data_IF_426368623784
#
_entry.id   IF_426368623784
#
_cell.length_a   1.000
_cell.length_b   1.000
_cell.length_c   1.000
_cell.angle_alpha   90.00
_cell.angle_beta   90.00
_cell.angle_gamma   90.00
#
_symmetry.space_group_name_H-M   'P 1'
#
loop_
_entity.id
_entity.type
_entity.pdbx_description
1 polymer ?
#
# COMPACT_ATOMS: atom_id res chain seq x y z
N UNK A 1 -5.39 -42.19 46.96
CA UNK A 1 -5.07 -41.80 45.70
C UNK A 1 -5.63 -39.66 45.68
N UNK A 2 -5.35 -39.20 45.99
CA UNK A 2 -5.31 -37.72 46.93
C UNK A 2 -4.25 -36.66 45.99
N UNK A 3 -3.00 -37.30 46.09
CA UNK A 3 -1.95 -36.77 45.32
C UNK A 3 -1.58 -36.36 43.90
N UNK A 4 -2.04 -37.17 43.19
CA UNK A 4 -1.93 -37.14 41.67
C UNK A 4 -2.79 -36.01 41.12
N UNK A 5 -4.24 -35.45 41.76
CA UNK A 5 -5.07 -34.84 41.25
C UNK A 5 -4.37 -33.51 41.12
N UNK A 6 -3.57 -33.10 42.20
CA UNK A 6 -3.70 -31.84 42.67
C UNK A 6 -2.38 -31.39 41.04
N UNK A 7 -1.44 -32.30 41.34
CA UNK A 7 -0.21 -31.93 40.13
C UNK A 7 -0.98 -31.39 39.13
N UNK A 8 -1.70 -32.27 38.51
CA UNK A 8 -2.60 -32.44 37.35
C UNK A 8 -2.96 -30.63 36.72
N UNK A 9 -3.65 -30.23 37.95
CA UNK A 9 -4.36 -28.88 37.92
C UNK A 9 -3.39 -27.78 38.01
N UNK A 10 -2.06 -27.81 38.55
CA UNK A 10 -0.76 -27.09 39.03
C UNK A 10 -0.24 -26.69 37.17
N UNK A 11 -0.20 -27.70 36.14
CA UNK A 11 0.81 -28.08 35.43
C UNK A 11 0.17 -27.50 34.21
N UNK A 12 -1.83 -27.89 34.27
CA UNK A 12 -2.78 -27.11 33.26
C UNK A 12 -2.69 -25.54 33.93
N UNK A 13 -2.66 -25.24 34.47
CA UNK A 13 -2.62 -23.41 34.83
C UNK A 13 -1.50 -22.92 34.68
N UNK A 14 -0.30 -23.59 34.77
CA UNK A 14 0.82 -22.94 34.20
C UNK A 14 1.22 -22.98 32.85
N UNK A 15 0.46 -24.04 31.81
CA UNK A 15 0.06 -23.53 30.50
C UNK A 15 -0.50 -23.06 29.68
N UNK A 16 -1.82 -22.84 31.10
CA UNK A 16 -2.76 -21.53 30.15
C UNK A 16 -1.92 -20.60 30.66
N UNK A 17 -1.31 -19.95 31.71
CA UNK A 17 -0.56 -18.90 31.42
C UNK A 17 0.67 -18.70 30.66
N UNK A 18 1.28 -19.41 30.62
CA UNK A 18 2.50 -19.56 29.84
C UNK A 18 1.68 -18.96 28.05
N UNK A 19 0.51 -19.48 27.49
CA UNK A 19 -0.20 -19.66 26.36
C UNK A 19 -0.31 -18.10 26.31
N UNK A 20 -0.85 -17.52 27.59
CA UNK A 20 -1.53 -16.34 27.55
C UNK A 20 -0.42 -15.17 27.30
N UNK A 21 0.56 -15.30 28.27
CA UNK A 21 1.76 -14.34 27.85
C UNK A 21 2.24 -14.27 26.48
N UNK A 22 2.63 -15.72 25.71
CA UNK A 22 2.55 -15.70 24.39
C UNK A 22 1.64 -14.82 23.30
N UNK A 23 0.61 -15.28 23.52
CA UNK A 23 -0.60 -14.68 22.87
C UNK A 23 -0.69 -13.22 23.28
N UNK A 24 -0.22 -12.82 24.27
CA UNK A 24 0.01 -10.65 24.55
C UNK A 24 0.85 -10.30 24.05
N UNK A 25 1.89 -10.88 24.18
CA UNK A 25 3.52 -10.52 23.42
C UNK A 25 3.29 -10.56 21.82
N UNK A 26 2.72 -11.67 21.55
CA UNK A 26 2.88 -11.63 20.03
C UNK A 26 1.42 -10.72 19.15
N UNK A 27 0.64 -10.21 20.35
CA UNK A 27 -0.70 -9.10 19.90
C UNK A 27 0.43 -8.09 20.04
N UNK A 28 1.16 -7.60 21.08
CA UNK A 28 1.30 -6.45 21.20
C UNK A 28 2.74 -6.17 20.01
N UNK A 29 3.41 -6.92 20.00
CA UNK A 29 4.24 -6.96 18.08
C UNK A 29 3.44 -6.36 17.15
N UNK A 30 2.79 -7.18 16.88
CA UNK A 30 1.44 -6.89 15.74
C UNK A 30 0.35 -5.73 15.95
N UNK A 31 0.57 -4.35 16.99
CA UNK A 31 -0.12 -3.56 17.22
C UNK A 31 1.11 -2.19 17.09
N UNK A 32 2.22 -2.40 16.71
CA UNK A 32 2.97 -0.74 16.61
C UNK A 32 2.79 -0.93 15.34
N UNK A 33 2.02 -0.19 15.03
CA UNK A 33 2.13 0.73 13.70
C UNK A 33 3.03 1.49 13.03
N UNK A 34 3.71 1.56 12.19
CA UNK A 34 4.98 2.27 11.67
C UNK A 34 4.13 3.20 11.64
N UNK A 35 4.12 4.46 12.12
CA UNK A 35 3.96 6.16 11.38
C UNK A 35 5.06 6.98 10.65
N UNK A 36 5.13 7.04 9.80
CA UNK A 36 6.34 7.32 8.68
C UNK A 36 5.43 8.76 8.81
N UNK A 37 6.01 9.91 8.93
CA UNK A 37 6.03 11.61 8.97
C UNK A 37 6.48 12.10 7.58
N UNK A 38 6.20 11.42 6.55
CA UNK A 38 6.56 11.98 5.18
C UNK A 38 7.59 13.54 5.15
N UNK A 39 7.24 14.21 5.99
CA UNK A 39 7.15 15.65 5.19
C UNK A 39 8.67 15.87 6.30
N UNK A 40 8.90 15.30 7.63
CA UNK A 40 9.94 15.83 8.35
C UNK A 40 11.15 14.17 8.17
N UNK A 41 10.83 13.21 8.18
CA UNK A 41 11.33 11.94 7.95
C UNK A 41 12.59 12.04 6.57
N UNK A 42 13.67 12.26 7.59
CA UNK A 42 15.02 12.00 5.93
C UNK A 42 15.24 11.14 5.61
N UNK A 43 14.76 10.25 6.63
CA UNK A 43 15.10 8.70 6.69
C UNK A 43 14.06 7.70 5.97
N UNK A 44 13.16 8.42 5.40
CA UNK A 44 11.60 7.97 4.89
C UNK A 44 12.28 7.55 3.79
N UNK A 45 11.82 6.35 2.98
CA UNK A 45 12.33 6.07 1.36
C UNK A 45 11.07 6.09 0.43
N UNK A 46 9.79 6.72 1.55
CA UNK A 46 8.12 7.37 0.73
C UNK A 46 8.75 8.30 0.17
N UNK A 47 8.19 8.85 -1.24
CA UNK A 47 8.81 10.15 -2.15
C UNK A 47 6.98 10.76 -2.57
N UNK A 48 7.22 12.11 -3.02
CA UNK A 48 6.58 12.27 -4.07
C UNK A 48 7.31 12.52 -4.99
N UNK A 49 6.53 12.49 -6.38
CA UNK A 49 6.87 12.99 -7.73
C UNK A 49 6.63 14.88 -7.45
N UNK A 50 7.57 15.65 -8.23
CA UNK A 50 7.34 17.15 -8.21
C UNK A 50 5.93 16.98 -9.05
N UNK A 51 5.09 18.22 -8.74
CA UNK A 51 3.52 18.57 -8.99
C UNK A 51 3.55 18.52 -10.66
N UNK A 52 2.43 17.80 -11.00
CA UNK A 52 2.11 17.40 -12.61
C UNK A 52 1.00 17.93 -12.74
N UNK A 53 0.58 18.36 -14.36
CA UNK A 53 -0.98 17.80 -14.57
C UNK A 53 -1.82 16.93 -14.65
N UNK A 54 -2.41 16.47 -14.80
CA UNK A 54 -3.33 15.34 -15.03
C UNK A 54 -2.93 14.44 -16.00
N UNK A 55 -2.88 15.30 -17.05
CA UNK A 55 -2.36 14.56 -18.24
C UNK A 55 -1.08 13.99 -17.95
N UNK A 56 -0.22 14.72 -17.54
CA UNK A 56 1.49 14.22 -17.42
C UNK A 56 1.13 13.06 -16.68
N UNK A 57 0.19 13.17 -15.19
CA UNK A 57 0.05 11.66 -14.62
C UNK A 57 -0.30 10.59 -14.97
N UNK A 58 -1.37 11.14 -16.30
CA UNK A 58 -2.23 9.88 -16.94
C UNK A 58 -1.19 9.24 -17.87
N UNK A 59 0.15 10.20 -18.56
CA UNK A 59 1.29 10.13 -19.46
C UNK A 59 2.08 9.01 -19.21
N UNK A 60 2.19 9.28 -17.97
CA UNK A 60 3.54 8.26 -16.41
C UNK A 60 2.48 7.10 -16.54
N UNK A 61 1.63 7.46 -16.06
CA UNK A 61 0.77 5.38 -16.45
C UNK A 61 0.99 5.05 -16.89
N UNK A 62 0.65 4.84 -18.31
CA UNK A 62 0.79 4.82 -19.69
C UNK A 62 1.86 4.08 -19.95
N UNK A 63 3.10 4.94 -19.70
CA UNK A 63 4.26 4.65 -19.71
C UNK A 63 4.63 3.74 -18.99
N UNK A 64 4.38 3.70 -17.75
CA UNK A 64 4.58 2.44 -16.61
C UNK A 64 3.89 1.07 -17.00
N UNK A 65 2.63 1.00 -17.41
CA UNK A 65 2.07 0.36 -17.99
C UNK A 65 2.00 -0.67 -18.96
N UNK A 66 2.61 -0.23 -19.73
CA UNK A 66 3.13 -0.24 -21.49
C UNK A 66 1.89 -0.37 -22.16
N UNK A 67 0.89 0.58 -21.77
CA UNK A 67 -0.40 1.15 -22.86
C UNK A 67 -0.18 2.30 -23.35
N UNK A 68 -1.46 2.33 -24.03
CA UNK A 68 -1.46 3.82 -24.87
C UNK A 68 -2.13 4.91 -23.80
N UNK A 69 -1.77 5.50 -23.97
CA UNK A 69 -2.32 6.66 -23.18
C UNK A 69 -4.42 6.95 -23.06
N UNK A 70 -4.70 6.30 -24.14
CA UNK A 70 -6.51 6.45 -24.18
C UNK A 70 -6.77 5.40 -23.27
N UNK A 71 -5.64 4.32 -23.30
CA UNK A 71 -6.18 3.17 -22.03
C UNK A 71 -6.10 2.90 -20.93
N UNK A 72 -5.10 4.02 -20.70
CA UNK A 72 -4.78 4.74 -19.23
C UNK A 72 -5.68 5.88 -18.97
N UNK A 73 -5.96 6.51 -19.68
CA UNK A 73 -7.18 7.48 -18.94
C UNK A 73 -8.40 6.74 -18.72
N UNK A 74 -8.90 5.66 -19.00
CA UNK A 74 -10.46 5.19 -19.27
C UNK A 74 -10.04 4.29 -17.36
N UNK A 75 -8.68 4.40 -16.90
CA UNK A 75 -8.85 3.88 -15.94
C UNK A 75 -8.59 5.26 -14.81
N UNK A 76 -9.06 6.02 -15.06
CA UNK A 76 -8.71 7.36 -13.64
C UNK A 76 -10.28 8.09 -14.31
N UNK A 77 -10.73 8.00 -13.41
CA UNK A 77 -12.11 8.87 -13.29
C UNK A 77 -12.33 10.13 -14.14
N UNK A 78 -13.91 10.23 -14.38
CA UNK A 78 -13.93 11.14 -15.65
C UNK A 78 -13.99 12.35 -14.41
N UNK A 79 -13.20 13.32 -14.60
CA UNK A 79 -13.12 14.39 -14.12
C UNK A 79 -13.22 15.94 -14.81
N UNK A 80 -14.07 17.00 -14.27
CA UNK A 80 -14.23 17.72 -14.98
C UNK A 80 -12.91 18.78 -15.32
N UNK A 81 -12.06 18.71 -16.36
CA UNK A 81 -11.04 19.46 -16.92
C UNK A 81 -10.42 20.85 -16.76
N UNK A 82 -11.64 21.50 -15.83
CA UNK A 82 -11.70 22.86 -15.51
C UNK A 82 -10.22 23.22 -14.04
N UNK A 83 -9.26 22.94 -14.71
CA UNK A 83 -8.24 22.90 -13.68
C UNK A 83 -7.34 24.39 -13.75
N UNK A 84 -8.01 25.24 -14.55
CA UNK A 84 -7.26 26.80 -14.73
C UNK A 84 -7.57 27.47 -13.83
N UNK A 85 -7.86 27.19 -12.28
CA UNK A 85 -8.13 27.91 -11.03
C UNK A 85 -7.90 27.34 -9.68
N UNK A 86 -7.74 25.93 -9.66
CA UNK A 86 -7.44 25.44 -8.48
C UNK A 86 -6.17 25.41 -8.22
N UNK A 87 -6.11 25.33 -6.70
CA UNK A 87 -4.53 24.96 -5.94
C UNK A 87 -4.56 23.61 -5.92
N UNK A 88 -5.15 23.08 -6.63
CA UNK A 88 -4.61 21.10 -6.86
C UNK A 88 -3.81 21.02 -7.27
N UNK A 89 -2.75 20.44 -7.38
CA UNK A 89 -1.63 19.52 -8.46
C UNK A 89 -2.04 17.83 -8.31
N UNK A 90 -1.39 17.42 -8.90
CA UNK A 90 -1.23 15.74 -9.37
C UNK A 90 -0.08 15.39 -8.86
N UNK A 91 -0.04 14.67 -8.43
CA UNK A 91 1.38 13.75 -7.44
C UNK A 91 1.50 12.41 -7.43
N UNK A 92 2.40 11.40 -7.55
CA UNK A 92 2.59 10.55 -7.44
C UNK A 92 3.60 10.06 -5.75
N UNK A 93 2.85 9.43 -5.22
CA UNK A 93 3.12 8.31 -4.22
C UNK A 93 3.68 7.82 -4.11
N UNK A 94 5.24 7.59 -3.97
CA UNK A 94 6.08 6.00 -4.30
C UNK A 94 6.40 5.58 -3.01
N UNK A 95 6.02 3.94 -2.81
CA UNK A 95 5.96 3.79 -1.74
C UNK A 95 7.09 2.15 -1.89
N UNK A 96 8.16 2.24 -1.46
CA UNK A 96 9.37 1.50 -1.65
C UNK A 96 9.10 0.01 -1.06
N UNK A 97 8.42 -1.11 -1.37
CA UNK A 97 8.38 -2.53 -0.47
C UNK A 97 9.62 -3.40 -0.38
N UNK A 98 10.32 -3.46 1.03
CA UNK A 98 11.28 -4.13 1.07
C UNK A 98 10.74 -5.85 1.04
N UNK A 99 10.54 -6.25 -0.39
CA UNK A 99 10.31 -7.58 -0.52
C UNK A 99 11.81 -8.39 -0.19
N UNK A 100 13.03 -8.67 -0.80
CA UNK A 100 14.06 -8.95 -0.86
C UNK A 100 15.21 -7.89 -0.32
N UNK A 101 16.56 -7.95 -0.11
CA UNK A 101 17.57 -7.05 0.05
C UNK A 101 17.85 -6.32 -1.43
N UNK A 102 17.28 -7.26 -2.55
CA UNK A 102 17.71 -7.47 -3.94
C UNK A 102 16.38 -6.73 -4.49
N UNK A 103 15.58 -7.07 -4.19
CA UNK A 103 14.29 -6.30 -4.61
C UNK A 103 13.02 -5.98 -3.79
N UNK A 104 13.13 -4.29 -4.56
CA UNK A 104 12.16 -3.52 -3.89
C UNK A 104 11.16 -3.26 -4.83
N UNK A 105 10.50 -3.25 -5.08
CA UNK A 105 9.11 -2.90 -5.71
C UNK A 105 8.39 -1.60 -5.22
N UNK A 106 7.19 -0.99 -5.91
CA UNK A 106 6.90 0.13 -5.50
C UNK A 106 5.25 -0.25 -5.27
N UNK A 107 4.98 0.65 -4.27
CA UNK A 107 3.30 0.98 -4.65
C UNK A 107 3.18 2.49 -5.05
N UNK A 108 2.75 2.57 -5.83
CA UNK A 108 2.34 3.70 -6.71
C UNK A 108 1.19 4.04 -6.66
N UNK A 109 1.05 5.44 -5.88
CA UNK A 109 -0.24 6.02 -5.50
C UNK A 109 -1.00 7.50 -6.53
N UNK A 110 -1.29 7.20 -7.55
CA UNK A 110 -1.62 8.57 -8.21
C UNK A 110 -3.00 9.51 -7.79
N UNK A 111 -2.01 10.54 -7.40
CA UNK A 111 -3.09 11.35 -6.37
C UNK A 111 -3.27 12.74 -6.85
N UNK A 112 -4.46 13.19 -6.36
CA UNK A 112 -4.59 14.44 -6.46
C UNK A 112 -4.46 14.77 -4.90
N UNK A 113 -3.25 16.31 -4.89
CA UNK A 113 -2.95 16.96 -3.60
C UNK A 113 -3.21 18.15 -3.60
N UNK A 114 -3.47 18.74 -2.33
CA UNK A 114 -4.09 19.93 -1.88
C UNK A 114 -2.55 21.00 -1.56
N UNK A 115 -2.17 21.75 -2.07
CA UNK A 115 -1.11 22.43 -1.38
C UNK A 115 -1.22 24.30 -1.78
N UNK A 116 -1.61 24.81 -0.46
CA UNK A 116 -1.77 26.00 0.13
C UNK A 116 -1.11 26.62 0.79
N UNK A 117 0.12 27.02 1.05
CA UNK A 117 0.95 27.69 1.81
C UNK A 117 1.48 26.42 2.90
N UNK A 118 1.46 26.84 4.20
CA UNK A 118 1.88 25.39 4.79
C UNK A 118 1.35 24.37 5.10
N UNK A 119 -0.39 24.51 4.30
CA UNK A 119 -1.20 22.92 4.20
C UNK A 119 -0.49 22.34 3.10
N UNK A 120 -0.56 20.81 2.99
CA UNK A 120 -0.43 20.15 2.25
C UNK A 120 -1.38 18.59 2.86
N UNK A 121 -2.01 18.23 1.70
CA UNK A 121 -2.29 17.10 2.07
C UNK A 121 -3.01 16.30 0.34
N UNK A 122 -3.08 15.00 1.07
CA UNK A 122 -4.25 14.33 -0.41
C UNK A 122 -5.81 14.60 -0.32
N UNK A 123 -6.25 15.04 -1.54
CA UNK A 123 -7.50 14.88 -1.78
C UNK A 123 -8.42 14.39 -2.18
N UNK A 124 -7.70 13.19 -3.09
CA UNK A 124 -7.77 11.83 -3.97
C UNK A 124 -6.76 10.84 -4.47
N UNK A 125 -7.23 9.29 -4.49
CA UNK A 125 -6.10 8.73 -5.35
C UNK A 125 -6.85 8.22 -6.14
N UNK A 126 -6.92 8.23 -7.44
CA UNK A 126 -7.25 7.81 -8.33
C UNK A 126 -6.77 6.27 -9.01
N UNK A 127 -5.77 6.02 -8.86
CA UNK A 127 -5.39 5.00 -8.99
C UNK A 127 -4.16 4.32 -8.25
N UNK A 128 -4.01 2.81 -8.33
CA UNK A 128 -3.11 2.31 -7.31
C UNK A 128 -2.38 1.28 -8.23
N UNK A 129 -0.98 1.54 -8.12
CA UNK A 129 -0.10 0.75 -9.45
C UNK A 129 0.74 -0.30 -8.15
N UNK A 130 1.31 -1.47 -8.61
CA UNK A 130 2.26 -2.00 -8.51
C UNK A 130 3.14 -2.29 -9.58
N UNK A 131 4.63 -1.07 -9.27
CA UNK A 131 5.81 -0.84 -10.18
C UNK A 131 6.34 -2.09 -9.56
N UNK A 132 6.64 -3.15 -10.17
CA UNK A 132 7.20 -4.54 -10.13
C UNK A 132 8.53 -4.64 -10.68
N UNK A 133 9.11 -3.25 -11.30
CA UNK A 133 10.22 -3.24 -11.80
C UNK A 133 10.84 -2.19 -11.19
N UNK A 134 12.16 -3.54 -10.46
CA UNK A 134 13.58 -2.82 -10.23
C UNK A 134 14.40 -3.45 -10.56
N UNK A 135 15.33 -2.46 -11.04
CA UNK A 135 17.09 -2.75 -10.81
C UNK A 135 17.44 -3.95 -11.96
N UNK A 136 16.20 -3.98 -13.07
CA UNK A 136 16.37 -4.92 -14.05
C UNK A 136 15.65 -5.91 -13.87
N UNK A 137 15.33 -6.20 -12.86
CA UNK A 137 14.48 -7.43 -12.43
C UNK A 137 12.53 -6.99 -12.08
N UNK A 138 11.75 -8.11 -12.65
CA UNK A 138 10.27 -7.71 -12.57
C UNK A 138 9.74 -9.14 -12.12
N UNK A 139 8.74 -8.92 -11.04
CA UNK A 139 8.00 -10.09 -10.56
C UNK A 139 6.46 -9.78 -10.57
N UNK A 140 5.86 -10.62 -10.58
CA UNK A 140 4.64 -10.62 -10.90
C UNK A 140 3.95 -10.53 -9.46
N UNK A 141 2.86 -9.73 -8.86
CA UNK A 141 2.53 -9.66 -7.61
C UNK A 141 1.03 -10.45 -7.69
N UNK A 142 0.59 -11.08 -6.73
CA UNK A 142 -0.81 -11.92 -6.46
C UNK A 142 -1.10 -11.39 -4.96
N UNK A 143 -2.00 -10.78 -4.73
CA UNK A 143 -2.48 -10.19 -3.21
C UNK A 143 -3.17 -9.66 -2.95
N UNK A 144 -3.44 -8.63 -1.79
CA UNK A 144 -4.40 -7.63 -2.09
C UNK A 144 -3.64 -6.03 -1.38
N UNK A 145 -4.26 -5.28 -1.41
CA UNK A 145 -3.54 -3.72 -1.18
C UNK A 145 -4.83 -3.24 -0.10
N UNK A 146 -5.03 -3.19 1.34
CA UNK A 146 -5.79 -2.50 1.88
C UNK A 146 -5.50 -1.43 2.02
N UNK A 147 -6.27 0.00 1.82
CA UNK A 147 -6.13 0.98 2.29
C UNK A 147 -7.27 2.16 3.23
N UNK A 148 -6.69 2.26 4.12
CA UNK A 148 -7.63 3.51 5.37
C UNK A 148 -7.22 5.25 4.78
N UNK A 149 -7.58 5.83 4.24
CA UNK A 149 -7.39 7.08 4.24
C UNK A 149 -8.61 7.90 5.74
N UNK A 150 -7.72 9.06 6.22
CA UNK A 150 -8.10 9.17 7.55
C UNK A 150 -7.72 11.29 7.10
N UNK A 151 -8.94 11.76 6.78
CA UNK A 151 -9.10 12.86 7.23
C UNK A 151 -7.98 13.84 6.15
N UNK A 152 -7.63 13.38 5.01
CA UNK A 152 -6.38 14.33 3.92
C UNK A 152 -4.73 14.25 4.47
N UNK A 153 -4.90 13.41 6.54
CA UNK A 153 -3.44 14.28 6.31
C UNK A 153 -2.96 12.18 6.71
N UNK A 154 -3.78 11.52 6.66
CA UNK A 154 -3.52 9.79 7.46
C UNK A 154 -3.64 9.00 6.37
N UNK A 155 -2.66 8.13 5.52
CA UNK A 155 -3.05 7.38 5.10
C UNK A 155 -2.59 6.13 5.57
N UNK A 156 -3.22 5.40 6.44
CA UNK A 156 -2.96 3.80 6.54
C UNK A 156 -2.92 2.34 5.03
N UNK A 157 -1.75 1.88 5.16
CA UNK A 157 -2.14 0.83 3.90
C UNK A 157 -1.94 -0.55 4.55
N UNK A 158 -2.02 -1.60 3.97
CA UNK A 158 -1.70 -3.04 3.94
C UNK A 158 -1.26 -3.59 2.67
N UNK A 159 0.02 -4.32 2.50
CA UNK A 159 0.06 -4.82 1.36
C UNK A 159 0.36 -6.33 1.96
N UNK A 160 -0.76 -7.08 1.19
CA UNK A 160 -0.43 -8.92 1.98
C UNK A 160 -0.59 -9.37 0.83
N UNK A 161 0.27 -10.55 0.18
CA UNK A 161 0.67 -10.96 -0.92
C UNK A 161 1.92 -11.69 -1.19
N UNK A 162 1.72 -12.27 -1.99
CA UNK A 162 3.24 -13.15 -2.74
C UNK A 162 3.76 -12.88 -4.38
N UNK A 163 4.85 -12.54 -4.31
CA UNK A 163 5.84 -12.17 -5.82
C UNK A 163 6.16 -13.19 -6.50
N UNK A 164 6.05 -13.61 -8.04
CA UNK A 164 5.88 -14.89 -8.33
C UNK A 164 7.23 -13.91 -9.60
N UNK A 165 8.07 -15.49 -9.88
CA UNK A 165 8.93 -15.51 -10.88
C UNK A 165 8.54 -15.07 -12.40
N UNK A 166 7.02 -15.46 -12.65
CA UNK A 166 6.47 -15.55 -13.97
C UNK A 166 4.99 -15.37 -13.89
N UNK A 167 4.33 -14.99 -14.92
CA UNK A 167 2.94 -15.19 -15.39
C UNK A 167 2.69 -13.58 -15.39
N UNK A 168 1.51 -13.05 -15.59
CA UNK A 168 1.26 -11.69 -16.05
C UNK A 168 0.10 -11.13 -14.74
N UNK A 169 0.46 -9.86 -14.36
CA UNK A 169 -0.06 -9.19 -13.44
C UNK A 169 -1.56 -8.49 -13.93
N UNK A 170 -2.43 -8.94 -13.23
CA UNK A 170 -3.87 -7.95 -13.55
C UNK A 170 -4.50 -7.30 -12.03
N UNK A 171 -4.64 -6.10 -12.14
CA UNK A 171 -5.95 -5.77 -11.00
C UNK A 171 -6.99 -5.89 -11.00
N UNK A 172 -7.41 -6.20 -10.05
CA UNK A 172 -8.98 -6.01 -9.86
C UNK A 172 -9.65 -4.47 -10.02
N UNK A 173 -10.69 -4.10 -10.25
CA UNK A 173 -11.46 -2.83 -9.86
C UNK A 173 -10.56 -1.34 -9.81
N UNK A 174 -10.37 -0.47 -10.58
CA UNK A 174 -9.74 0.55 -10.06
C UNK A 174 -10.96 1.33 -9.19
N UNK A 175 -10.70 1.46 -8.15
CA UNK A 175 -11.67 2.60 -6.89
C UNK A 175 -11.40 3.80 -6.78
N UNK A 176 -11.70 5.14 -7.34
CA UNK A 176 -12.12 5.70 -7.32
C UNK A 176 -12.19 6.20 -5.94
N UNK A 177 -10.80 6.82 -4.83
CA UNK A 177 -11.05 7.16 -3.66
C UNK A 177 -11.08 8.51 -3.49
N UNK A 178 -12.44 9.18 -3.08
CA UNK A 178 -12.42 10.12 -2.76
C UNK A 178 -12.40 9.97 -0.99
N UNK A 179 -11.58 11.50 -0.89
CA UNK A 179 -11.16 11.39 0.57
C UNK A 179 -11.88 12.52 1.42
N UNK A 180 -12.67 12.87 1.39
CA UNK A 180 -13.76 13.77 1.94
C UNK A 180 -14.06 13.23 3.17
N UNK A 181 -14.08 11.98 3.21
CA UNK A 181 -14.15 11.62 4.45
C UNK A 181 -13.70 10.10 5.09
N UNK A 182 -14.06 9.98 6.11
CA UNK A 182 -13.08 8.20 6.44
C UNK A 182 -13.14 7.12 4.89
N UNK A 183 -12.35 6.78 4.61
CA UNK A 183 -12.79 6.06 3.39
C UNK A 183 -11.59 4.75 3.40
N UNK A 184 -12.15 4.09 2.91
CA UNK A 184 -11.67 2.62 2.52
C UNK A 184 -11.64 1.74 1.54
N UNK A 185 -10.12 2.01 0.46
CA UNK A 185 -10.31 0.33 -0.47
C UNK A 185 -9.74 -0.35 -0.26
N UNK A 186 -10.09 -1.54 -1.60
CA UNK A 186 -9.48 -2.56 -1.18
C UNK A 186 -9.13 -3.15 -2.46
N UNK A 187 -8.25 -3.47 -3.23
CA UNK A 187 -7.77 -3.67 -4.30
C UNK A 187 -6.63 -4.92 -4.78
N UNK A 188 -7.30 -5.83 -5.58
CA UNK A 188 -6.58 -7.02 -5.47
C UNK A 188 -5.95 -7.20 -6.90
N UNK A 189 -4.85 -7.82 -6.66
CA UNK A 189 -3.94 -8.79 -7.74
C UNK A 189 -4.24 -9.88 -8.00
N UNK A 190 -3.81 -10.33 -9.06
CA UNK A 190 -4.67 -11.30 -9.42
C UNK A 190 -2.64 -11.78 -10.54
N UNK A 191 -2.18 -13.13 -10.25
CA UNK A 191 -1.59 -13.20 -11.53
C UNK A 191 -1.84 -14.81 -12.15
N UNK A 192 -1.93 -14.53 -13.73
CA UNK A 192 -1.82 -15.60 -14.33
C UNK A 192 -0.75 -16.43 -15.18
N UNK A 193 -0.91 -17.23 -15.40
CA UNK A 193 0.19 -17.58 -16.05
C UNK A 193 -0.34 -19.53 -16.82
N UNK A 194 0.88 -19.58 -18.49
CA UNK A 194 0.16 -20.16 -18.78
C UNK A 194 1.14 -21.34 -18.24
N UNK A 195 2.31 -21.18 -17.52
CA UNK A 195 3.36 -22.58 -16.79
C UNK A 195 2.78 -22.57 -15.11
N UNK A 196 2.91 -23.25 -14.53
CA UNK A 196 3.00 -23.40 -13.03
C UNK A 196 3.61 -21.58 -12.35
N UNK A 197 3.12 -21.05 -11.94
CA UNK A 197 3.48 -20.13 -11.07
C UNK A 197 5.05 -20.84 -10.57
N UNK A 198 5.75 -20.08 -10.37
CA UNK A 198 7.62 -19.98 -9.62
C UNK A 198 7.48 -18.99 -8.37
N UNK A 199 6.95 -19.13 -7.27
CA UNK A 199 6.42 -18.61 -5.74
C UNK A 199 8.52 -17.75 -6.06
N UNK A 200 8.22 -16.41 -5.72
CA UNK A 200 9.48 -15.88 -5.19
C UNK A 200 9.69 -15.49 -3.94
N UNK A 201 8.55 -14.67 -3.26
CA UNK A 201 8.67 -14.49 -1.96
C UNK A 201 7.11 -13.42 -1.36
N UNK A 202 7.04 -13.95 -0.63
CA UNK A 202 5.75 -13.44 0.40
C UNK A 202 6.34 -12.03 0.97
N UNK A 203 5.00 -11.37 0.72
CA UNK A 203 5.31 -9.50 1.21
C UNK A 203 4.80 -9.21 2.50
N UNK A 204 4.68 -8.79 2.94
CA UNK A 204 3.99 -8.18 3.98
C UNK A 204 4.24 -6.83 4.81
N UNK A 205 3.62 -5.37 4.07
CA UNK A 205 4.05 -4.58 4.93
C UNK A 205 3.06 -3.67 5.38
N UNK A 206 2.64 -3.09 6.36
CA UNK A 206 1.38 -2.52 7.27
C UNK A 206 2.20 -1.14 7.41
N UNK A 207 1.88 0.02 6.81
CA UNK A 207 2.32 1.35 7.81
C UNK A 207 0.95 2.51 7.48
N UNK A 208 1.55 3.52 8.10
CA UNK A 208 0.56 4.71 8.56
C UNK A 208 1.46 5.83 7.88
N UNK A 209 1.48 6.19 7.33
CA UNK A 209 1.93 8.18 6.53
C UNK A 209 1.22 8.82 7.09
N UNK A 210 1.70 9.87 7.71
CA UNK A 210 1.46 11.18 8.06
C UNK A 210 2.02 12.11 6.78
N UNK A 211 0.93 13.30 6.59
CA UNK A 211 1.36 13.99 5.29
C UNK A 211 1.14 15.83 6.35
N UNK A 212 0.97 15.77 7.97
CA UNK A 212 0.70 17.14 8.36
C UNK A 212 2.11 17.23 8.99
N UNK A 213 2.43 18.54 9.02
CA UNK A 213 3.07 19.38 10.10
C UNK A 213 2.60 19.58 11.60
#
# INVERSE_FOLDING_TARGET
MKKTTKILITAALSLATLSSIIYTEKNTELNTRNVIDIRNNENSNVTFSEPMSFSEMVTHYAEAAEISYDEALKLFPEKDTDDAASSKCHRILNIPLDVTATYKPQLELYCEASESGHYWGLSNIYLVNMEKNYDGSSKQFCGDVDMWFRNGYELEYIVNGDFYNNGTMTMSDNTDLDFTEDNYAHISFMTSSSIMPVHYQYCYDHQTLTFQN
#
